data_IF_788551716885
#
_entry.id   IF_788551716885
#
_cell.length_a   1.000
_cell.length_b   1.000
_cell.length_c   1.000
_cell.angle_alpha   90.00
_cell.angle_beta   90.00
_cell.angle_gamma   90.00
#
_symmetry.space_group_name_H-M   'P 1'
#
loop_
_entity.id
_entity.type
_entity.pdbx_description
1 polymer ?
#
# COMPACT_ATOMS: atom_id res chain seq x y z
N UNK A 1 -26.56 62.57 14.22
CA UNK A 1 -25.71 61.53 14.08
C UNK A 1 -26.22 60.08 13.85
N UNK A 2 -25.96 59.76 13.08
CA UNK A 2 -26.53 58.12 12.48
C UNK A 2 -25.84 57.79 11.21
N UNK A 3 -24.37 56.95 11.57
CA UNK A 3 -23.82 57.00 10.30
C UNK A 3 -24.40 55.20 10.14
N UNK A 4 -25.00 55.21 8.86
CA UNK A 4 -25.03 53.96 8.39
C UNK A 4 -23.55 52.99 7.51
N UNK A 5 -23.58 51.98 8.29
CA UNK A 5 -22.48 51.18 7.53
C UNK A 5 -22.65 50.57 6.35
N UNK A 6 -21.56 51.03 4.96
CA UNK A 6 -22.26 50.68 4.02
C UNK A 6 -22.04 48.92 3.54
N UNK A 7 -23.09 48.09 2.90
CA UNK A 7 -22.97 46.83 3.63
C UNK A 7 -21.96 45.85 2.43
N UNK A 8 -21.14 45.33 3.14
CA UNK A 8 -20.28 43.88 2.88
C UNK A 8 -20.67 43.43 1.27
N UNK A 9 -19.35 43.69 0.02
CA UNK A 9 -20.04 42.58 -0.66
C UNK A 9 -19.95 41.16 -0.62
N UNK A 10 -21.26 40.53 -1.67
CA UNK A 10 -21.44 39.51 -1.59
C UNK A 10 -20.03 38.84 -2.17
N UNK A 11 -19.11 37.95 -2.02
CA UNK A 11 -18.32 37.61 -2.74
C UNK A 11 -18.81 36.09 -3.49
N UNK A 12 -19.11 36.37 -4.77
CA UNK A 12 -19.49 35.49 -5.74
C UNK A 12 -18.64 34.79 -6.32
N UNK A 13 -17.99 33.42 -5.59
CA UNK A 13 -16.98 32.49 -5.99
C UNK A 13 -17.41 32.37 -7.28
N UNK A 14 -16.84 32.54 -8.03
CA UNK A 14 -16.48 32.21 -9.52
C UNK A 14 -15.40 31.45 -9.62
N UNK A 15 -15.54 29.79 -9.21
CA UNK A 15 -14.25 28.98 -9.16
C UNK A 15 -13.16 29.05 -10.47
N UNK A 16 -12.49 29.90 -10.37
CA UNK A 16 -11.65 29.58 -11.07
C UNK A 16 -10.49 28.98 -10.75
N UNK A 17 -10.15 27.85 -12.06
CA UNK A 17 -9.24 27.32 -11.45
C UNK A 17 -7.70 27.68 -11.47
N UNK A 18 -7.03 27.85 -10.71
CA UNK A 18 -5.68 28.75 -10.69
C UNK A 18 -4.54 27.88 -11.01
N UNK A 19 -3.56 28.32 -12.11
CA UNK A 19 -2.69 27.24 -12.43
C UNK A 19 -1.29 28.33 -12.10
N UNK A 20 -0.43 27.85 -11.13
CA UNK A 20 1.07 28.55 -11.00
C UNK A 20 2.23 27.90 -11.71
N UNK A 21 2.52 29.05 -13.00
CA UNK A 21 4.41 28.33 -13.65
C UNK A 21 5.08 28.33 -13.03
N UNK A 22 6.13 27.28 -12.71
CA UNK A 22 7.30 27.16 -12.06
C UNK A 22 8.55 27.90 -12.79
N UNK A 23 7.93 28.49 -13.97
CA UNK A 23 9.26 29.40 -14.31
C UNK A 23 9.74 29.22 -15.22
N UNK A 24 11.09 29.36 -16.23
CA UNK A 24 11.68 29.61 -17.79
C UNK A 24 12.09 27.96 -17.69
N UNK A 25 11.60 27.07 -18.24
CA UNK A 25 11.52 25.62 -18.31
C UNK A 25 11.61 25.25 -20.01
N UNK A 26 12.26 25.30 -20.52
CA UNK A 26 12.07 24.82 -21.88
C UNK A 26 12.70 23.68 -21.81
N UNK A 27 12.44 22.74 -22.08
CA UNK A 27 12.86 21.38 -22.21
C UNK A 27 11.78 20.47 -22.56
N UNK A 28 12.29 19.78 -23.79
CA UNK A 28 11.45 18.59 -24.56
C UNK A 28 11.52 16.93 -24.14
N UNK A 29 12.14 16.86 -22.89
CA UNK A 29 12.63 15.51 -22.25
C UNK A 29 11.18 15.09 -21.38
N UNK A 30 10.22 14.08 -21.36
CA UNK A 30 9.16 13.31 -21.15
C UNK A 30 9.52 13.32 -19.54
N UNK A 31 10.55 12.96 -19.11
CA UNK A 31 11.06 12.65 -17.95
C UNK A 31 10.39 13.83 -16.75
N UNK A 32 10.94 15.07 -17.18
CA UNK A 32 10.35 16.28 -16.56
C UNK A 32 8.86 16.61 -15.98
N UNK A 33 8.03 15.21 -16.59
CA UNK A 33 6.32 15.40 -16.36
C UNK A 33 5.97 15.09 -15.23
N UNK A 34 6.60 13.93 -14.86
CA UNK A 34 6.40 13.16 -13.71
C UNK A 34 5.15 13.38 -12.62
N UNK A 35 5.40 14.80 -12.50
CA UNK A 35 4.40 15.67 -11.27
C UNK A 35 3.19 16.43 -11.98
N UNK A 36 3.31 16.33 -13.51
CA UNK A 36 2.27 17.44 -14.08
C UNK A 36 0.74 16.88 -13.94
N UNK A 37 -0.25 17.55 -13.46
CA UNK A 37 -1.70 16.88 -13.72
C UNK A 37 -2.23 17.53 -14.76
N UNK A 38 -2.06 18.78 -15.41
CA UNK A 38 -2.11 19.00 -16.86
C UNK A 38 -0.92 19.59 -17.96
N UNK A 39 -0.92 19.96 -19.40
CA UNK A 39 -0.55 20.40 -20.15
C UNK A 39 -1.20 21.88 -20.57
N UNK A 40 -0.44 22.60 -20.21
CA UNK A 40 -1.05 24.27 -21.03
C UNK A 40 -0.74 24.00 -22.17
N UNK A 41 -1.31 24.31 -23.14
CA UNK A 41 -1.39 24.44 -24.69
C UNK A 41 -1.05 26.39 -24.54
N UNK A 42 0.23 27.27 -24.49
CA UNK A 42 0.31 28.18 -24.91
C UNK A 42 0.61 28.25 -26.61
N UNK A 43 0.21 29.94 -26.94
CA UNK A 43 0.25 30.73 -28.24
C UNK A 43 1.67 30.34 -28.87
N UNK A 44 1.82 29.70 -29.77
CA UNK A 44 3.49 29.65 -30.34
C UNK A 44 4.09 31.09 -31.14
N UNK A 45 3.38 31.91 -30.90
CA UNK A 45 3.76 33.10 -31.06
C UNK A 45 4.35 33.96 -29.76
N UNK A 46 5.95 33.96 -29.37
CA UNK A 46 6.32 34.06 -28.11
C UNK A 46 5.84 35.51 -27.80
N UNK A 47 5.16 35.84 -27.49
CA UNK A 47 4.32 37.06 -27.00
C UNK A 47 3.96 36.59 -25.30
N UNK A 48 4.30 37.63 -24.30
CA UNK A 48 4.30 37.55 -22.56
C UNK A 48 2.68 37.47 -22.00
N UNK A 49 2.31 36.79 -21.95
CA UNK A 49 0.85 36.10 -21.30
C UNK A 49 0.82 37.24 -20.45
N UNK A 50 -0.28 38.23 -20.28
CA UNK A 50 -0.84 38.78 -19.04
C UNK A 50 -1.50 38.20 -18.13
N UNK A 51 -0.83 38.54 -16.89
CA UNK A 51 -2.40 38.07 -16.07
C UNK A 51 -3.45 37.69 -16.06
N UNK A 52 -4.20 36.82 -16.17
CA UNK A 52 -5.83 36.53 -16.35
C UNK A 52 -5.86 36.08 -17.68
N UNK A 53 -5.04 35.94 -18.46
CA UNK A 53 -5.22 35.03 -19.95
C UNK A 53 -6.08 33.75 -19.67
N UNK A 54 -6.41 33.25 -20.62
CA UNK A 54 -7.05 31.83 -20.60
C UNK A 54 -6.65 31.38 -21.41
N UNK A 55 -6.15 30.20 -21.23
CA UNK A 55 -5.28 29.05 -22.20
C UNK A 55 -6.15 27.53 -22.10
N UNK A 56 -5.90 27.09 -23.24
CA UNK A 56 -6.33 25.68 -23.38
C UNK A 56 -5.48 24.77 -22.39
N UNK A 57 -5.97 23.50 -21.79
CA UNK A 57 -5.06 22.94 -20.68
C UNK A 57 -5.42 21.46 -21.62
N UNK A 58 -4.45 19.91 -21.74
CA UNK A 58 -5.10 19.03 -21.82
C UNK A 58 -4.91 18.59 -20.68
N UNK A 59 -5.74 17.74 -19.93
CA UNK A 59 -5.62 16.99 -18.77
C UNK A 59 -4.56 15.90 -18.90
N UNK A 60 -3.74 15.44 -17.73
CA UNK A 60 -3.09 14.57 -18.06
C UNK A 60 -3.43 13.31 -17.28
N UNK A 61 -4.07 13.75 -15.26
CA UNK A 61 -4.76 12.65 -14.68
C UNK A 61 -6.35 12.82 -14.49
N UNK A 62 -6.81 12.15 -14.11
CA UNK A 62 -8.54 11.86 -14.04
C UNK A 62 -8.32 12.45 -13.00
N UNK A 63 -9.35 13.46 -13.67
CA UNK A 63 -9.57 14.65 -12.40
C UNK A 63 -11.25 14.44 -11.60
N UNK A 64 -11.96 13.49 -11.87
CA UNK A 64 -12.90 12.85 -11.48
C UNK A 64 -13.48 12.24 -10.23
N UNK A 65 -12.63 12.58 -9.36
CA UNK A 65 -12.29 12.52 -8.16
C UNK A 65 -13.12 13.50 -7.07
N UNK A 66 -13.47 14.88 -7.70
CA UNK A 66 -13.48 15.95 -7.38
C UNK A 66 -15.78 16.32 -7.16
N UNK A 67 -16.66 15.64 -6.76
CA UNK A 67 -17.51 15.70 -7.04
C UNK A 67 -17.55 17.22 -6.19
N UNK A 68 -18.26 17.77 -7.20
CA UNK A 68 -19.04 19.04 -6.58
C UNK A 68 -20.52 18.79 -5.75
N UNK A 69 -20.39 19.47 -4.28
CA UNK A 69 -21.85 19.21 -3.56
C UNK A 69 -23.15 20.15 -4.10
N UNK A 70 -24.19 19.94 -5.04
CA UNK A 70 -25.01 20.81 -5.75
C UNK A 70 -26.00 20.48 -4.31
N UNK A 71 -26.32 21.51 -3.77
CA UNK A 71 -26.85 21.96 -2.83
C UNK A 71 -27.28 23.53 -2.99
N UNK A 72 -28.58 23.19 -3.78
CA UNK A 72 -29.55 24.29 -4.22
C UNK A 72 -30.25 24.20 -5.16
N UNK A 73 -31.79 23.86 -4.04
CA UNK A 73 -33.73 24.18 -4.57
C UNK A 73 -33.94 23.74 -5.80
N UNK A 74 -34.89 23.47 -6.24
CA UNK A 74 -36.18 23.69 -5.46
C UNK A 74 -37.60 22.58 -6.05
N UNK A 75 -38.49 21.95 -5.33
CA UNK A 75 -40.21 21.53 -5.84
C UNK A 75 -40.20 20.81 -6.82
N UNK A 76 -40.34 19.65 -6.79
CA UNK A 76 -41.94 19.26 -7.28
C UNK A 76 -42.48 17.56 -6.55
N UNK A 77 -43.37 17.14 -6.16
CA UNK A 77 -43.64 15.81 -5.94
C UNK A 77 -44.28 15.03 -6.76
N UNK A 78 -43.64 13.58 -6.71
CA UNK A 78 -44.76 12.41 -7.02
C UNK A 78 -44.05 11.94 -8.40
N UNK A 79 -43.22 10.53 -8.03
CA UNK A 79 -43.02 9.22 -8.54
C UNK A 79 -42.14 8.07 -7.40
N UNK A 80 -43.22 6.89 -7.40
CA UNK A 80 -42.36 6.08 -6.58
C UNK A 80 -41.59 5.46 -7.84
N UNK A 81 -40.51 5.22 -7.42
CA UNK A 81 -39.36 4.58 -8.29
C UNK A 81 -38.47 4.17 -7.42
N UNK A 82 -38.61 2.42 -7.34
CA UNK A 82 -37.77 1.94 -6.57
C UNK A 82 -36.30 2.36 -6.11
N UNK A 83 -35.87 1.73 -4.96
CA UNK A 83 -34.92 2.20 -4.71
C UNK A 83 -33.60 1.09 -5.03
N UNK A 84 -32.96 1.92 -6.06
CA UNK A 84 -31.34 0.92 -6.32
C UNK A 84 -30.86 1.37 -4.74
N UNK A 85 -30.15 0.46 -3.90
CA UNK A 85 -29.48 0.50 -2.97
C UNK A 85 -27.91 1.21 -4.20
N UNK A 86 -27.40 1.82 -3.94
CA UNK A 86 -26.21 2.48 -4.49
C UNK A 86 -25.22 2.00 -3.30
N UNK A 87 -24.84 1.05 -3.88
CA UNK A 87 -23.41 0.47 -3.00
C UNK A 87 -22.80 1.56 -2.59
N UNK A 88 -22.44 1.41 -1.45
CA UNK A 88 -21.44 2.42 -0.46
C UNK A 88 -19.92 2.63 -1.18
N UNK A 89 -19.42 3.19 -1.65
CA UNK A 89 -18.16 3.38 -2.18
C UNK A 89 -17.16 2.56 -1.32
N UNK A 90 -16.93 1.06 -2.01
CA UNK A 90 -15.80 0.78 -0.79
C UNK A 90 -14.58 1.75 -0.32
N UNK A 91 -14.78 2.13 0.98
CA UNK A 91 -13.49 2.34 1.80
C UNK A 91 -12.08 1.70 1.13
N UNK A 92 -10.78 2.23 1.58
CA UNK A 92 -9.55 1.73 1.23
C UNK A 92 -9.71 -0.02 2.05
N UNK A 93 -9.18 -1.07 0.64
CA UNK A 93 -9.40 -2.27 1.36
C UNK A 93 -8.51 -2.51 2.39
N UNK A 94 -7.28 -1.72 2.49
CA UNK A 94 -6.20 -1.75 3.74
C UNK A 94 -5.90 0.16 4.04
N UNK A 95 -6.33 -0.25 5.37
CA UNK A 95 -5.57 1.86 5.85
C UNK A 95 -4.00 1.68 5.90
N UNK A 96 -3.37 2.59 5.66
CA UNK A 96 -2.14 2.59 5.75
C UNK A 96 -1.67 3.71 6.57
N UNK A 97 -0.89 3.86 7.58
CA UNK A 97 -0.43 5.18 8.40
C UNK A 97 0.97 4.92 8.13
N UNK A 98 1.57 6.34 8.60
CA UNK A 98 3.06 6.56 8.25
C UNK A 98 3.56 7.59 9.11
N UNK A 99 4.79 6.78 10.35
CA UNK A 99 4.69 7.77 11.69
C UNK A 99 6.80 7.88 11.20
N UNK A 100 6.63 9.45 10.97
CA UNK A 100 8.46 9.52 10.95
C UNK A 100 8.89 10.31 12.51
N UNK A 101 9.85 8.76 12.67
CA UNK A 101 10.46 9.11 14.06
C UNK A 101 11.79 10.06 13.87
N UNK A 102 11.58 11.09 14.53
CA UNK A 102 12.79 12.50 14.67
C UNK A 102 12.70 13.04 15.46
N UNK A 103 13.93 13.36 16.23
CA UNK A 103 14.30 14.40 17.01
C UNK A 103 13.78 15.95 16.35
N UNK A 104 14.54 16.24 15.61
CA UNK A 104 14.93 17.53 14.25
C UNK A 104 13.76 17.78 13.47
N UNK A 105 12.76 16.80 13.19
CA UNK A 105 11.31 17.20 12.36
C UNK A 105 10.08 17.41 13.18
N UNK A 106 10.26 16.80 14.90
CA UNK A 106 9.10 16.51 15.58
C UNK A 106 9.57 17.93 16.43
N UNK A 107 10.65 18.45 16.66
CA UNK A 107 11.06 20.13 16.89
C UNK A 107 10.88 21.04 16.00
N UNK A 108 10.25 20.72 14.54
CA UNK A 108 10.33 21.55 13.85
C UNK A 108 11.68 22.51 13.23
N UNK A 109 12.71 21.80 13.36
CA UNK A 109 14.36 21.84 13.01
C UNK A 109 14.53 21.82 11.73
N UNK A 110 13.56 21.15 11.23
CA UNK A 110 13.61 20.61 9.48
C UNK A 110 12.88 19.91 9.11
N UNK A 111 12.66 19.86 7.93
CA UNK A 111 11.88 19.69 7.06
C UNK A 111 11.50 17.62 7.22
N UNK A 112 10.48 17.29 7.18
CA UNK A 112 9.92 15.78 6.48
C UNK A 112 10.10 15.90 5.66
N UNK A 113 11.03 15.16 5.48
CA UNK A 113 11.59 14.75 3.65
C UNK A 113 11.01 12.85 3.36
N UNK A 114 10.95 11.94 4.51
CA UNK A 114 10.22 11.25 4.19
C UNK A 114 9.77 10.51 4.24
N UNK A 115 8.69 11.11 5.27
CA UNK A 115 7.08 11.06 5.26
C UNK A 115 6.43 10.97 4.34
N UNK A 116 6.51 12.59 3.30
CA UNK A 116 6.09 12.93 1.76
C UNK A 116 6.30 11.58 0.90
N UNK A 117 7.07 11.26 0.99
CA UNK A 117 7.99 10.85 -0.03
C UNK A 117 7.65 9.02 0.43
N UNK A 118 6.95 8.07 1.86
CA UNK A 118 6.18 7.04 1.65
C UNK A 118 5.25 7.28 1.45
N UNK A 119 4.61 8.51 1.59
CA UNK A 119 2.82 8.64 1.08
C UNK A 119 2.84 8.46 -0.01
N UNK A 120 3.67 9.28 -1.25
CA UNK A 120 3.87 9.04 -2.41
C UNK A 120 4.27 7.44 -3.04
N UNK A 121 5.18 6.71 -2.64
CA UNK A 121 5.07 5.39 -2.65
C UNK A 121 4.11 4.11 -2.40
N UNK A 122 3.64 4.31 -1.59
CA UNK A 122 2.30 3.65 -0.90
C UNK A 122 1.46 4.08 -1.55
N UNK A 123 1.19 5.52 -2.30
CA UNK A 123 -0.41 5.74 -2.97
C UNK A 123 -0.17 5.10 -4.43
N UNK A 124 1.12 5.57 -4.84
CA UNK A 124 1.60 4.94 -6.23
C UNK A 124 1.52 3.44 -6.47
N UNK A 125 1.51 2.72 -5.42
CA UNK A 125 1.52 1.14 -5.52
C UNK A 125 0.34 1.03 -4.88
N UNK A 126 -0.72 1.70 -4.67
CA UNK A 126 -2.15 1.11 -3.88
C UNK A 126 -2.55 -0.12 -4.78
N UNK A 127 -2.68 -0.05 -6.42
CA UNK A 127 -3.48 -1.09 -6.86
C UNK A 127 -2.68 -2.44 -6.32
N UNK A 128 -1.42 -2.52 -6.48
CA UNK A 128 -0.55 -3.35 -6.05
C UNK A 128 -0.32 -3.96 -4.35
N UNK A 129 -1.25 -3.17 -3.65
CA UNK A 129 -0.82 -3.46 -2.29
C UNK A 129 -2.47 -3.64 -2.58
N UNK A 130 -3.27 -4.07 -3.48
CA UNK A 130 -4.77 -4.31 -3.00
C UNK A 130 -5.63 -2.82 -2.49
N UNK A 131 -5.43 -2.09 -3.11
CA UNK A 131 -6.29 -1.16 -3.08
C UNK A 131 -5.71 -0.25 -1.40
N UNK A 132 -4.77 -0.45 -1.21
CA UNK A 132 -3.92 0.31 -0.03
C UNK A 132 -4.22 1.63 -0.15
N UNK A 133 -4.40 2.02 0.89
CA UNK A 133 -4.45 4.03 0.93
C UNK A 133 -3.69 4.55 2.05
N UNK A 134 -2.88 5.59 2.39
CA UNK A 134 -2.45 6.24 3.40
C UNK A 134 -3.41 6.88 3.81
N UNK A 135 -4.00 6.95 5.52
CA UNK A 135 -5.35 7.46 6.09
C UNK A 135 -4.67 8.11 6.82
N UNK A 136 -3.20 8.14 7.81
CA UNK A 136 -2.76 8.90 8.60
C UNK A 136 -1.62 9.09 8.28
N UNK A 137 -1.00 10.21 9.01
CA UNK A 137 0.58 10.47 9.33
C UNK A 137 0.87 11.17 10.35
N UNK A 138 1.70 11.02 11.16
CA UNK A 138 2.51 11.62 12.35
C UNK A 138 3.89 11.73 12.79
N UNK A 139 4.37 12.67 13.26
CA UNK A 139 5.62 13.24 13.50
C UNK A 139 5.66 12.75 15.24
N UNK A 140 6.99 12.14 15.28
CA UNK A 140 7.38 12.09 17.42
C UNK A 140 8.40 12.01 17.00
N UNK A 141 8.92 12.57 17.97
CA UNK A 141 10.76 12.70 18.42
C UNK A 141 11.07 11.36 18.93
N UNK A 142 12.17 10.94 19.08
CA UNK A 142 13.11 9.79 19.39
C UNK A 142 13.19 9.33 20.97
N UNK A 143 12.03 8.88 21.15
CA UNK A 143 11.49 8.52 22.29
C UNK A 143 10.53 7.30 22.57
N UNK A 144 11.25 6.48 23.00
CA UNK A 144 10.57 4.86 23.08
C UNK A 144 8.80 5.37 23.55
N UNK A 145 8.49 5.60 24.58
CA UNK A 145 7.22 5.60 25.21
C UNK A 145 6.51 6.48 24.00
N UNK A 146 6.66 7.68 23.14
CA UNK A 146 5.59 7.95 22.37
C UNK A 146 5.55 7.47 20.72
N UNK A 147 6.72 6.94 20.63
CA UNK A 147 6.64 5.69 19.69
C UNK A 147 5.19 4.65 19.87
N UNK A 148 5.92 3.58 21.04
CA UNK A 148 4.85 2.85 21.43
C UNK A 148 3.28 3.01 21.31
N UNK A 149 2.99 4.62 22.25
CA UNK A 149 1.50 5.11 22.05
C UNK A 149 0.86 5.15 20.53
N UNK A 150 1.85 5.75 20.10
CA UNK A 150 0.93 6.18 18.58
C UNK A 150 0.77 4.56 18.14
N UNK A 151 1.88 3.10 17.84
CA UNK A 151 1.77 2.18 17.50
C UNK A 151 0.60 1.57 18.15
N UNK A 152 0.38 1.75 19.35
CA UNK A 152 -0.27 1.00 19.81
C UNK A 152 -1.63 1.74 19.56
N UNK A 153 -2.17 3.19 19.55
CA UNK A 153 -3.46 3.69 19.04
C UNK A 153 -3.89 3.45 17.38
N UNK A 154 -2.87 3.60 17.09
CA UNK A 154 -2.93 3.26 15.20
C UNK A 154 -3.46 1.70 14.84
N UNK A 155 -2.92 0.79 16.22
CA UNK A 155 -3.38 -0.88 15.91
C UNK A 155 -4.23 -0.75 16.53
N UNK A 156 -4.40 -0.48 17.74
CA UNK A 156 -6.09 -1.32 18.62
C UNK A 156 -7.17 -0.39 18.70
N UNK A 157 -7.18 1.00 17.98
CA UNK A 157 -8.09 1.60 18.20
C UNK A 157 -8.18 1.95 16.68
N UNK A 158 -7.32 2.71 15.94
CA UNK A 158 -7.58 2.95 14.74
C UNK A 158 -8.02 2.01 13.51
N UNK A 159 -7.47 0.67 14.04
CA UNK A 159 -7.53 -0.34 13.46
C UNK A 159 -6.80 -0.63 12.28
N UNK A 160 -4.99 0.06 11.87
CA UNK A 160 -4.56 0.50 10.97
C UNK A 160 -4.05 -1.45 10.04
N UNK A 161 -4.10 -1.49 9.19
CA UNK A 161 -3.91 -2.98 8.69
C UNK A 161 -2.44 -2.48 8.16
N UNK A 162 -1.92 -1.85 7.73
CA UNK A 162 -0.15 -1.42 7.80
C UNK A 162 -0.18 -0.28 8.66
N UNK A 163 1.86 0.25 9.49
CA UNK A 163 2.38 0.71 9.96
C UNK A 163 3.91 1.14 9.43
N UNK A 164 3.80 1.84 9.21
CA UNK A 164 5.33 1.99 8.36
C UNK A 164 5.95 3.37 9.44
N UNK A 165 7.22 2.83 9.97
CA UNK A 165 7.79 3.82 10.79
C UNK A 165 9.07 4.35 10.06
N UNK A 166 9.18 5.67 9.95
CA UNK A 166 10.54 5.82 9.02
C UNK A 166 11.45 6.90 10.12
N UNK A 167 12.73 5.94 10.71
CA UNK A 167 13.99 6.46 10.95
C UNK A 167 14.17 6.06 12.41
N UNK A 168 15.62 6.53 13.41
CA UNK A 168 15.35 5.94 14.63
C UNK A 168 15.81 4.41 14.44
N UNK A 169 16.39 3.91 13.05
CA UNK A 169 16.93 2.15 13.27
C UNK A 169 18.51 2.65 13.19
N UNK A 170 19.07 3.49 13.23
CA UNK A 170 20.67 3.83 12.98
C UNK A 170 21.37 3.07 14.35
N UNK A 171 22.92 3.24 14.67
CA UNK A 171 23.46 2.71 15.62
C UNK A 171 23.78 4.22 16.68
N UNK A 172 22.78 5.35 16.43
CA UNK A 172 23.07 6.50 17.25
C UNK A 172 22.15 6.42 18.73
N UNK A 173 22.95 7.09 19.74
CA UNK A 173 22.14 6.82 21.69
C UNK A 173 20.60 6.96 21.32
N UNK A 174 20.27 7.69 20.29
CA UNK A 174 18.51 8.13 19.91
C UNK A 174 17.89 7.23 18.99
N UNK A 175 18.48 6.26 18.31
CA UNK A 175 17.88 5.83 17.60
C UNK A 175 17.25 4.64 18.39
N UNK A 176 15.71 4.45 18.88
CA UNK A 176 15.11 3.75 19.27
C UNK A 176 14.08 3.05 19.04
N UNK A 177 13.77 3.44 17.60
CA UNK A 177 12.50 2.81 17.37
C UNK A 177 12.24 1.25 16.95
N UNK A 178 13.47 0.58 16.68
CA UNK A 178 13.14 -0.78 16.80
C UNK A 178 13.06 -1.47 18.51
N UNK A 179 13.29 -0.78 19.14
CA UNK A 179 12.80 -1.32 21.04
C UNK A 179 11.46 -1.30 21.32
N UNK A 180 11.01 0.76 20.53
CA UNK A 180 9.79 0.81 20.85
C UNK A 180 8.76 -0.35 19.78
N UNK A 181 9.22 -0.70 19.05
CA UNK A 181 8.24 -1.51 17.81
C UNK A 181 8.50 -3.01 18.78
N UNK A 182 9.93 -3.06 19.03
CA UNK A 182 9.50 -5.12 19.68
C UNK A 182 8.51 -5.02 20.91
N UNK A 183 8.58 -4.05 22.06
CA UNK A 183 7.68 -3.77 23.00
C UNK A 183 6.10 -3.93 22.62
N UNK A 184 5.69 -3.49 21.31
CA UNK A 184 4.72 -3.62 20.83
C UNK A 184 4.00 -5.07 20.22
N UNK A 185 5.03 -5.26 19.36
CA UNK A 185 4.55 -6.36 18.39
C UNK A 185 4.64 -7.43 19.21
N UNK A 186 3.48 -8.37 19.12
CA UNK A 186 2.97 -9.85 19.36
C UNK A 186 4.18 -10.97 18.57
N UNK A 187 4.47 -10.79 17.24
CA UNK A 187 4.85 -11.77 16.87
C UNK A 187 5.74 -11.26 15.60
N UNK A 188 7.15 -11.24 15.64
CA UNK A 188 7.94 -10.83 14.71
C UNK A 188 7.76 -11.67 13.13
N UNK A 189 8.66 -10.64 12.43
CA UNK A 189 8.62 -11.37 10.69
C UNK A 189 9.85 -10.91 10.09
N UNK A 190 10.55 -11.85 10.78
CA UNK A 190 11.94 -11.35 10.46
C UNK A 190 12.22 -12.17 8.53
N UNK A 191 11.29 -12.45 8.41
CA UNK A 191 11.58 -12.65 6.85
C UNK A 191 11.22 -11.22 6.15
N UNK A 192 10.66 -10.55 5.91
CA UNK A 192 10.34 -9.37 5.65
C UNK A 192 11.67 -7.86 6.03
N UNK A 193 12.46 -8.26 6.92
CA UNK A 193 13.66 -7.99 7.48
C UNK A 193 15.13 -8.30 6.55
N UNK A 194 15.01 -9.48 6.63
CA UNK A 194 15.82 -10.33 5.58
C UNK A 194 15.70 -9.46 4.16
N UNK A 195 14.87 -9.80 3.50
CA UNK A 195 14.94 -9.07 2.16
C UNK A 195 14.68 -7.77 2.25
N UNK A 196 14.56 -6.49 3.15
CA UNK A 196 14.51 -5.52 2.68
C UNK A 196 16.70 -5.35 3.28
N UNK A 197 16.59 -6.18 4.20
CA UNK A 197 18.80 -6.14 4.14
C UNK A 197 19.09 -6.08 2.91
N UNK A 198 19.12 -7.90 2.19
CA UNK A 198 19.07 -8.64 1.22
C UNK A 198 19.67 -7.29 0.03
N UNK A 199 18.02 -6.56 -0.41
CA UNK A 199 17.86 -5.86 -1.13
C UNK A 199 18.72 -4.72 -1.04
N UNK A 200 18.83 -3.89 0.50
CA UNK A 200 19.84 -2.39 0.63
C UNK A 200 20.97 -3.11 0.87
N UNK A 201 21.49 -4.25 0.85
CA UNK A 201 22.98 -4.06 0.40
C UNK A 201 23.24 -4.72 -0.66
N UNK A 202 22.58 -4.26 -1.52
CA UNK A 202 22.90 -4.33 -3.01
C UNK A 202 23.22 -3.03 -3.94
N UNK A 203 22.64 -2.01 -2.74
CA UNK A 203 22.23 -0.72 -3.20
C UNK A 203 23.93 0.11 -2.25
N UNK A 204 23.77 -0.35 -1.14
CA UNK A 204 25.13 -0.12 -0.13
C UNK A 204 25.54 -1.08 1.06
N UNK A 205 26.62 -0.92 1.37
CA UNK A 205 26.88 -1.62 2.18
C UNK A 205 26.66 -0.97 3.69
N UNK A 206 26.08 0.21 3.75
CA UNK A 206 26.19 0.70 5.53
C UNK A 206 24.23 -0.10 5.21
N UNK A 207 23.72 -0.43 4.50
CA UNK A 207 22.40 -1.01 4.95
C UNK A 207 22.73 -2.13 6.00
N UNK A 208 23.91 -2.54 6.46
CA UNK A 208 24.37 -3.44 7.75
C UNK A 208 24.32 -2.80 8.85
N UNK A 209 24.16 -1.62 9.21
CA UNK A 209 23.97 -0.45 10.01
C UNK A 209 22.27 -0.59 10.73
N UNK A 210 21.73 -1.10 9.96
CA UNK A 210 20.04 -0.54 10.19
C UNK A 210 19.58 -2.04 11.11
N UNK A 211 19.05 -1.95 12.62
CA UNK A 211 18.65 -2.31 13.69
C UNK A 211 17.22 -2.69 13.04
N UNK A 212 16.68 -2.09 12.07
CA UNK A 212 15.16 -2.10 11.83
C UNK A 212 14.44 -3.85 12.69
N UNK A 213 13.17 -3.38 13.32
CA UNK A 213 12.60 -4.62 13.20
C UNK A 213 10.83 -4.71 12.54
N UNK A 214 10.48 -5.90 12.46
CA UNK A 214 9.05 -5.68 11.95
C UNK A 214 8.00 -6.75 12.62
N UNK A 215 7.03 -7.03 12.91
CA UNK A 215 6.16 -7.39 13.70
C UNK A 215 4.76 -7.37 13.19
N UNK A 216 3.78 -7.84 14.08
CA UNK A 216 2.51 -8.17 14.03
C UNK A 216 1.68 -7.91 15.07
N UNK A 217 1.06 -6.86 15.50
CA UNK A 217 0.17 -6.55 16.72
C UNK A 217 -1.43 -6.74 16.04
N UNK A 218 -2.29 -7.56 17.22
CA UNK A 218 -3.27 -8.07 16.74
C UNK A 218 -3.61 -7.95 14.82
N UNK A 219 -4.18 -7.29 14.22
CA UNK A 219 -4.26 -7.57 12.75
C UNK A 219 -3.94 -6.43 12.06
N UNK A 220 -2.51 -5.82 12.29
CA UNK A 220 -1.71 -4.86 12.19
C UNK A 220 -0.07 -5.44 11.71
N UNK A 221 -0.02 -4.82 10.34
CA UNK A 221 1.51 -5.06 10.37
C UNK A 221 2.27 -3.70 10.47
N UNK A 222 3.36 -4.12 11.00
CA UNK A 222 4.15 -2.83 11.73
C UNK A 222 5.53 -3.19 11.09
N UNK A 223 6.28 -1.94 10.29
CA UNK A 223 7.38 -2.35 9.53
C UNK A 223 8.27 -1.15 9.90
N UNK A 224 9.44 -1.16 10.38
CA UNK A 224 10.13 -0.21 10.44
C UNK A 224 11.35 -0.03 9.12
N UNK A 225 11.00 1.13 8.51
CA UNK A 225 11.94 1.69 6.87
C UNK A 225 12.93 3.10 7.67
N UNK A 226 14.09 3.18 6.88
CA UNK A 226 15.34 4.07 6.98
C UNK A 226 13.76 5.19 6.76
N UNK A 227 14.90 6.09 7.56
CA UNK A 227 14.91 7.95 7.29
C UNK A 227 15.27 8.36 6.33
N UNK A 228 15.95 7.81 5.47
CA UNK A 228 16.27 8.24 4.14
C UNK A 228 15.23 7.95 2.97
N UNK A 229 14.79 9.16 2.23
CA UNK A 229 13.56 9.10 1.51
C UNK A 229 13.66 7.76 0.28
N UNK A 230 14.85 7.37 -0.36
CA UNK A 230 14.99 7.29 -1.52
C UNK A 230 15.35 5.38 -0.99
N UNK A 231 15.50 5.29 0.39
CA UNK A 231 15.64 3.78 0.69
C UNK A 231 14.39 3.79 1.34
N UNK A 232 13.75 4.35 1.96
CA UNK A 232 11.81 4.09 1.74
C UNK A 232 11.43 3.21 0.78
N UNK A 233 11.54 4.24 -0.90
CA UNK A 233 10.82 3.33 -2.07
C UNK A 233 11.39 2.59 -2.18
N UNK A 234 13.15 1.92 -1.98
CA UNK A 234 13.53 0.65 -1.82
C UNK A 234 13.26 -0.60 -1.42
N UNK A 235 13.46 0.00 0.00
CA UNK A 235 12.65 -1.20 1.02
C UNK A 235 11.12 -1.22 0.42
N UNK A 236 10.25 -0.40 0.25
CA UNK A 236 8.98 -0.98 -0.33
C UNK A 236 8.88 -1.51 -1.57
N UNK A 237 9.54 -1.24 -2.70
CA UNK A 237 9.67 -2.22 -3.90
C UNK A 237 10.20 -3.55 -3.28
N UNK A 238 10.92 -3.59 -2.78
CA UNK A 238 11.62 -5.09 -2.54
C UNK A 238 10.62 -6.00 -1.63
N UNK A 239 9.87 -5.08 -1.28
CA UNK A 239 8.33 -6.11 0.17
C UNK A 239 7.34 -5.71 -1.11
N UNK A 240 7.21 -5.36 -2.05
CA UNK A 240 5.71 -5.36 -2.96
C UNK A 240 5.06 -6.54 -3.17
N UNK A 241 6.00 -8.18 -3.65
CA UNK A 241 5.43 -8.78 -3.70
C UNK A 241 5.03 -9.42 -3.32
N UNK A 242 5.06 -9.25 -1.77
CA UNK A 242 4.83 -10.34 -0.52
C UNK A 242 3.51 -9.52 0.60
N UNK A 243 3.79 -7.99 0.06
CA UNK A 243 2.54 -7.31 1.10
C UNK A 243 0.60 -7.44 0.71
N UNK A 244 0.90 -7.24 -0.55
CA UNK A 244 -0.71 -7.48 -0.38
C UNK A 244 -1.29 -9.20 0.29
N UNK A 245 -0.35 -10.46 0.36
CA UNK A 245 -1.06 -11.25 0.45
C UNK A 245 -0.45 -11.12 1.90
N UNK A 246 0.62 -10.99 2.55
CA UNK A 246 0.60 -10.47 4.17
C UNK A 246 -0.36 -9.99 4.67
N UNK A 247 -0.80 -8.80 4.31
CA UNK A 247 -1.92 -7.50 4.78
C UNK A 247 -3.68 -8.56 4.81
N UNK A 248 -3.91 -9.26 3.37
CA UNK A 248 -4.75 -10.21 3.14
C UNK A 248 -4.58 -11.47 4.33
N UNK A 249 -3.58 -12.13 4.91
CA UNK A 249 -3.71 -13.39 5.62
C UNK A 249 -4.09 -12.70 7.26
N UNK A 250 -3.49 -11.26 7.64
CA UNK A 250 -3.36 -10.54 8.53
C UNK A 250 -5.03 -10.61 8.78
N UNK A 251 -5.63 -9.98 7.90
CA UNK A 251 -7.17 -9.38 8.07
C UNK A 251 -7.69 -10.17 8.09
N UNK A 252 -7.49 -11.57 8.14
CA UNK A 252 -8.40 -13.10 8.46
C UNK A 252 -8.80 -13.54 6.80
N UNK A 253 -8.09 -14.29 6.07
CA UNK A 253 -8.78 -14.86 5.04
C UNK A 253 -9.12 -16.47 5.29
N UNK A 254 -10.23 -16.23 5.48
CA UNK A 254 -11.31 -17.44 5.73
C UNK A 254 -11.04 -18.65 4.61
N UNK A 255 -9.68 -19.04 4.39
CA UNK A 255 -9.64 -20.39 3.84
C UNK A 255 -10.09 -21.49 4.79
N UNK A 256 -10.94 -21.83 4.55
CA UNK A 256 -11.68 -23.50 5.16
C UNK A 256 -9.98 -24.25 4.67
N UNK A 257 -10.01 -25.28 5.43
CA UNK A 257 -8.77 -25.86 5.49
C UNK A 257 -9.26 -26.97 5.17
N UNK A 258 -9.05 -27.10 3.41
CA UNK A 258 -9.55 -28.05 2.78
C UNK A 258 -9.04 -29.28 3.15
N UNK A 259 -9.75 -30.04 3.59
CA UNK A 259 -9.21 -31.48 4.98
C UNK A 259 -8.50 -32.45 3.51
N UNK A 260 -6.97 -31.76 2.58
CA UNK A 260 -6.62 -32.39 1.95
C UNK A 260 -5.45 -33.62 2.25
N UNK A 261 -4.78 -32.97 3.37
CA UNK A 261 -3.75 -33.52 4.10
C UNK A 261 -4.45 -34.88 5.20
N UNK A 262 -4.55 -35.74 4.66
CA UNK A 262 -4.33 -37.23 5.06
C UNK A 262 -3.45 -37.08 6.46
N UNK A 263 -3.26 -37.52 7.82
CA UNK A 263 -2.13 -37.60 8.50
C UNK A 263 -1.21 -38.59 7.93
N UNK A 264 -0.16 -38.65 7.36
CA UNK A 264 0.95 -39.90 7.34
C UNK A 264 0.04 -40.80 7.87
N UNK A 265 -0.13 -41.06 9.04
CA UNK A 265 -0.47 -42.17 9.85
C UNK A 265 -1.41 -43.03 9.75
N UNK A 266 -2.53 -41.91 9.01
CA UNK A 266 -3.97 -42.59 8.01
C UNK A 266 -3.93 -43.06 6.89
N UNK A 267 -2.61 -42.30 6.28
CA UNK A 267 -2.38 -42.71 4.55
C UNK A 267 -2.57 -44.17 5.03
N UNK A 268 -3.21 -44.85 3.62
CA UNK A 268 -3.48 -46.37 3.97
C UNK A 268 -1.95 -46.76 3.34
N UNK A 269 -0.83 -47.54 3.78
CA UNK A 269 0.46 -47.78 3.30
C UNK A 269 0.30 -47.64 1.70
N UNK A 270 1.76 -47.27 1.06
CA UNK A 270 1.46 -47.48 -0.29
C UNK A 270 1.55 -48.41 -1.06
N UNK A 271 0.15 -48.48 -1.48
CA UNK A 271 -0.18 -49.83 -2.63
C UNK A 271 0.93 -50.06 -3.43
N UNK A 272 2.11 -50.66 -2.74
CA UNK A 272 3.29 -50.91 -3.73
C UNK A 272 2.58 -51.40 -4.93
N UNK A 273 2.91 -50.54 -6.44
CA UNK A 273 2.08 -50.83 -7.38
C UNK A 273 2.84 -52.07 -8.13
N UNK A 274 4.26 -52.25 -7.39
CA UNK A 274 4.77 -53.28 -7.95
C UNK A 274 4.49 -54.85 -7.67
N UNK A 275 4.00 -54.97 -5.99
CA UNK A 275 3.44 -55.57 -5.40
C UNK A 275 2.06 -56.41 -5.78
N UNK A 276 1.02 -55.13 -6.33
CA UNK A 276 0.10 -55.96 -7.10
C UNK A 276 0.21 -56.24 -8.35
N UNK A 277 1.43 -55.72 -9.33
CA UNK A 277 1.41 -56.17 -10.74
C UNK A 277 2.47 -57.64 -10.41
N UNK A 278 3.11 -58.23 -9.47
CA UNK A 278 3.47 -58.99 -9.09
C UNK A 278 2.63 -60.34 -8.78
N UNK A 279 1.47 -59.50 -8.34
CA UNK A 279 0.67 -60.95 -7.46
C UNK A 279 -0.19 -60.74 -8.94
N UNK A 280 -0.69 -59.89 -9.70
CA UNK A 280 -1.31 -60.59 -10.79
C UNK A 280 -0.70 -61.03 -11.93
N UNK A 281 0.75 -61.11 -11.78
CA UNK A 281 1.30 -62.21 -13.18
C UNK A 281 2.04 -63.45 -12.87
N UNK A 282 1.71 -63.48 -11.11
CA UNK A 282 1.79 -64.96 -10.76
C UNK A 282 0.49 -65.46 -10.45
N UNK A 283 -0.62 -64.93 -9.98
CA UNK A 283 -1.98 -65.75 -9.63
C UNK A 283 -2.36 -66.17 -11.03
N UNK A 284 -2.34 -66.21 -11.80
CA UNK A 284 -2.36 -66.82 -13.14
C UNK A 284 -1.91 -67.98 -13.65
N UNK A 285 -1.24 -68.86 -12.06
CA UNK A 285 -0.55 -69.73 -12.46
C UNK A 285 -0.87 -71.07 -12.25
N UNK A 286 -2.18 -71.01 -12.33
CA UNK A 286 -3.06 -72.68 -12.23
C UNK A 286 -4.06 -73.06 -13.20
N UNK A 287 -3.58 -73.77 -14.05
CA UNK A 287 -4.50 -74.28 -15.07
C UNK A 287 -5.27 -73.57 -16.17
N UNK A 288 -5.00 -73.14 -17.25
CA UNK A 288 -5.44 -73.61 -18.48
C UNK A 288 -5.43 -74.36 -19.53
N UNK A 289 -6.44 -75.50 -19.35
CA UNK A 289 -6.21 -76.74 -20.11
C UNK A 289 -5.65 -75.88 -21.63
N UNK A 290 -4.79 -76.98 -22.36
CA UNK A 290 -4.55 -76.23 -23.64
C UNK A 290 -5.41 -76.98 -24.73
N UNK A 291 -6.32 -75.70 -25.45
CA UNK A 291 -7.55 -75.50 -26.33
C UNK A 291 -6.07 -75.53 -27.61
N UNK A 292 -5.77 -76.48 -28.11
CA UNK A 292 -5.33 -76.70 -29.52
C UNK A 292 -5.67 -75.81 -31.00
N UNK A 293 -4.70 -75.36 -31.09
CA UNK A 293 -4.44 -74.77 -32.30
C UNK A 293 -4.76 -75.37 -33.21
N UNK A 294 -6.15 -75.61 -34.02
CA UNK A 294 -6.18 -76.23 -35.39
C UNK A 294 -6.13 -75.30 -36.48
N UNK A 295 -4.85 -75.30 -37.22
CA UNK A 295 -4.74 -74.94 -38.55
C UNK A 295 -3.33 -75.26 -39.22
N UNK A 296 -3.42 -76.16 -39.90
CA UNK A 296 -2.23 -76.57 -41.31
C UNK A 296 -2.56 -76.20 -41.99
N UNK A 297 -2.30 -75.78 -42.94
CA UNK A 297 -1.91 -75.73 -44.59
C UNK A 297 -1.44 -74.80 -45.05
#
# INVERSE_FOLDING_TARGET
>A
MDQGLPGEPVHNYVFLFVAESTGHQMSSRLLSMRSANALLELPATGNVLSAGSSVSAIIVSDISAFSIDKKASLSEPGSIRKEKKYDEVPGPEYKVAILTVSDTVSAGAGPDRSGPRAVSVVDSSSEKLGGAKVVATAVVPDEVERIKDILQKWSDVDEMDLILTLGGTGFTPRDVTPEATKKVIERETPGLLFVMMQESLKITPFAMLSRSAAGIRGSTLIINMPGNPNAVAECMEALLPALKHALKQIKGDKREKHPKHIPHAEATLPTDTWDQSYKSAYETGEKKEEAGCSCTH
#
